data_IF_728921462575
#
_entry.id   IF_728921462575
#
_cell.length_a   1.000
_cell.length_b   1.000
_cell.length_c   1.000
_cell.angle_alpha   90.00
_cell.angle_beta   90.00
_cell.angle_gamma   90.00
#
_symmetry.space_group_name_H-M   'P 1'
#
loop_
_entity.id
_entity.type
_entity.pdbx_description
1 polymer ?
#
# COMPACT_ATOMS: atom_id res chain seq x y z
N UNK A 1 -9.54 12.90 -9.37
CA UNK A 1 -8.43 11.85 -8.69
C UNK A 1 -8.44 12.91 -7.28
N UNK A 2 -8.39 11.85 -5.81
CA UNK A 2 -7.88 13.07 -4.52
C UNK A 2 -7.12 12.21 -4.17
N UNK A 3 -6.22 13.04 -3.36
CA UNK A 3 -5.39 12.57 -3.17
C UNK A 3 -5.36 13.57 -1.28
N UNK A 4 -4.83 12.13 -0.05
CA UNK A 4 -4.53 12.53 0.49
C UNK A 4 -3.70 12.10 1.74
N UNK A 5 -2.64 13.29 2.12
CA UNK A 5 -1.39 12.53 2.70
C UNK A 5 -1.87 12.38 3.90
N UNK A 6 -1.32 10.92 4.38
CA UNK A 6 -1.32 10.24 5.73
C UNK A 6 0.09 10.45 6.64
N UNK A 7 0.92 11.25 5.92
CA UNK A 7 2.23 11.33 7.23
C UNK A 7 3.10 10.78 6.51
N UNK A 8 4.28 11.13 6.76
CA UNK A 8 5.89 11.00 5.96
C UNK A 8 5.79 10.31 4.47
N UNK A 9 5.88 9.08 4.69
CA UNK A 9 5.73 8.61 2.98
C UNK A 9 3.68 8.41 2.47
N UNK A 10 3.35 7.95 3.38
CA UNK A 10 1.82 7.81 3.46
C UNK A 10 1.07 8.67 2.62
N UNK A 11 0.41 7.76 1.32
CA UNK A 11 -0.85 8.67 0.81
C UNK A 11 -2.01 7.53 0.33
N UNK A 12 -2.98 8.25 0.95
CA UNK A 12 -4.41 7.34 -0.14
C UNK A 12 -4.73 8.43 -0.91
N UNK A 13 -4.89 7.44 -2.36
CA UNK A 13 -5.27 7.77 -3.58
C UNK A 13 -6.57 7.64 -4.20
N UNK A 14 -7.76 8.23 -4.52
CA UNK A 14 -8.64 7.90 -4.94
C UNK A 14 -8.93 7.78 -6.37
N UNK A 15 -8.53 7.12 -7.14
CA UNK A 15 -8.55 7.56 -8.74
C UNK A 15 -9.72 6.16 -9.14
N UNK A 16 -10.27 6.77 -10.20
CA UNK A 16 -10.93 5.53 -11.44
C UNK A 16 -11.79 4.71 -10.63
N UNK A 17 -12.04 4.65 -9.09
CA UNK A 17 -12.63 3.33 -8.79
C UNK A 17 -11.53 2.80 -7.99
N UNK A 18 -10.51 3.00 -8.20
CA UNK A 18 -9.24 2.52 -6.93
C UNK A 18 -9.15 3.77 -5.97
N UNK A 19 -8.98 2.84 -5.02
CA UNK A 19 -8.34 3.05 -3.48
C UNK A 19 -6.76 2.78 -3.51
N UNK A 20 -5.85 3.74 -3.68
CA UNK A 20 -4.49 3.03 -3.70
C UNK A 20 -3.68 3.42 -2.05
N UNK A 21 -3.38 2.77 -1.53
CA UNK A 21 -2.63 3.05 -0.16
C UNK A 21 -1.01 3.06 -0.45
N UNK A 22 -0.38 4.11 -0.21
CA UNK A 22 1.11 4.44 -0.89
C UNK A 22 1.50 4.04 0.64
N UNK A 23 2.53 3.49 0.93
CA UNK A 23 3.56 3.08 2.14
C UNK A 23 2.79 3.55 3.26
N UNK A 24 1.66 2.73 4.02
CA UNK A 24 1.25 2.60 5.01
C UNK A 24 2.06 2.69 5.71
N UNK A 25 2.47 3.47 6.79
CA UNK A 25 2.55 3.29 8.13
C UNK A 25 1.69 4.51 9.01
N UNK A 26 1.05 3.78 9.60
CA UNK A 26 -0.31 4.49 10.07
C UNK A 26 0.14 4.38 12.11
N UNK A 27 -0.16 3.44 12.39
CA UNK A 27 0.53 3.15 14.07
C UNK A 27 1.97 3.36 13.85
N UNK A 28 2.08 3.90 14.96
CA UNK A 28 3.61 4.89 15.39
C UNK A 28 4.03 6.08 14.30
N UNK A 29 3.34 6.41 13.64
CA UNK A 29 3.55 7.38 12.75
C UNK A 29 3.48 8.85 13.70
N UNK A 30 4.45 9.94 13.75
CA UNK A 30 4.53 10.83 14.42
C UNK A 30 3.22 11.82 14.18
N UNK A 31 2.83 12.08 12.93
CA UNK A 31 1.85 12.89 12.64
C UNK A 31 0.72 12.06 11.86
N UNK A 32 0.57 11.19 11.86
CA UNK A 32 -0.65 10.39 11.79
C UNK A 32 -1.73 9.97 12.99
N UNK A 33 -2.85 10.53 13.25
CA UNK A 33 -3.66 10.68 14.41
C UNK A 33 -4.35 9.19 13.67
N UNK A 34 -3.87 8.59 14.57
CA UNK A 34 -4.37 6.57 14.96
C UNK A 34 -5.55 6.51 14.89
N UNK A 35 -6.18 7.56 15.60
CA UNK A 35 -7.51 7.27 15.92
C UNK A 35 -8.50 7.12 14.35
N UNK A 36 -7.70 7.52 13.12
CA UNK A 36 -8.07 7.85 11.74
C UNK A 36 -7.96 6.15 10.88
N UNK A 37 -7.30 5.35 11.66
CA UNK A 37 -6.60 4.31 10.76
C UNK A 37 -7.93 3.90 9.91
N UNK A 38 -9.18 3.65 10.67
CA UNK A 38 -10.56 2.90 10.23
C UNK A 38 -10.41 3.70 8.89
N UNK A 39 -10.52 4.88 8.45
CA UNK A 39 -11.35 5.71 7.90
C UNK A 39 -9.79 5.77 6.50
N UNK A 40 -8.64 5.64 6.94
CA UNK A 40 -7.75 5.97 6.16
C UNK A 40 -7.68 4.47 5.37
N UNK A 41 -7.80 3.31 6.02
CA UNK A 41 -7.72 2.48 5.06
C UNK A 41 -8.95 2.00 4.40
N UNK A 42 -10.61 2.88 4.79
CA UNK A 42 -11.72 2.16 4.56
C UNK A 42 -11.75 1.77 2.83
N UNK A 43 -12.10 1.44 2.24
CA UNK A 43 -12.25 0.66 0.80
C UNK A 43 -11.30 0.95 0.00
N UNK A 44 -9.67 0.37 0.73
CA UNK A 44 -9.05 0.51 0.13
C UNK A 44 -8.47 -1.12 -0.98
N UNK A 45 -7.97 -0.76 -1.90
CA UNK A 45 -8.16 -1.69 -2.92
C UNK A 45 -7.03 -2.24 -3.43
N UNK A 46 -5.43 -1.50 -3.24
CA UNK A 46 -4.28 -2.13 -3.21
C UNK A 46 -3.09 -1.41 -2.52
N UNK A 47 -2.37 -1.74 -1.87
CA UNK A 47 -1.14 -1.39 -0.92
C UNK A 47 -0.12 -1.09 -2.52
N UNK A 48 0.40 -0.16 -2.29
CA UNK A 48 1.63 0.15 -2.62
C UNK A 48 3.16 0.13 -1.90
N UNK A 49 3.84 -0.09 -2.21
CA UNK A 49 4.85 -0.43 -1.24
C UNK A 49 6.51 0.08 -2.11
N UNK A 50 7.27 1.21 -1.66
CA UNK A 50 8.20 1.32 -2.56
C UNK A 50 9.78 0.79 -1.92
N UNK A 51 9.71 0.31 -0.91
CA UNK A 51 11.13 -0.46 -0.41
C UNK A 51 10.84 -0.46 1.09
N UNK A 52 11.55 -1.87 1.31
CA UNK A 52 11.05 -2.67 3.04
C UNK A 52 11.59 -1.65 3.94
N UNK A 53 11.81 -0.88 4.03
CA UNK A 53 12.12 0.01 5.53
C UNK A 53 10.54 0.20 6.32
N UNK A 54 11.08 0.10 7.44
CA UNK A 54 9.84 -0.13 8.48
C UNK A 54 8.85 1.36 8.44
N UNK A 55 9.13 2.38 8.24
CA UNK A 55 8.80 3.38 8.07
C UNK A 55 7.62 3.98 6.78
N UNK A 56 8.45 2.48 5.92
CA UNK A 56 7.07 2.39 4.62
C UNK A 56 6.18 1.15 4.96
N UNK A 57 6.77 0.22 5.63
CA UNK A 57 5.82 -1.30 5.83
C UNK A 57 5.15 -1.40 6.89
N UNK A 58 5.21 -0.35 7.87
CA UNK A 58 4.47 -1.08 9.18
C UNK A 58 3.11 -1.78 9.14
N UNK A 59 2.65 -0.57 8.27
CA UNK A 59 0.81 -1.57 8.30
C UNK A 59 0.62 -2.20 7.15
N UNK A 60 1.60 -2.03 5.92
CA UNK A 60 0.90 -2.98 4.78
C UNK A 60 0.49 -4.28 4.57
N UNK A 61 1.58 -4.97 5.79
CA UNK A 61 1.23 -6.67 5.82
C UNK A 61 -0.63 -7.03 6.62
N UNK A 62 -0.42 -5.94 7.39
CA UNK A 62 -1.80 -6.50 8.61
C UNK A 62 -2.80 -5.72 7.67
N UNK A 63 -3.10 -4.82 7.15
CA UNK A 63 -4.15 -3.82 5.90
C UNK A 63 -4.22 -4.67 4.62
N UNK A 64 -3.37 -5.43 4.01
CA UNK A 64 -3.25 -6.38 3.44
C UNK A 64 -4.19 -7.26 3.79
N UNK A 65 -3.86 -8.25 4.76
CA UNK A 65 -4.96 -9.40 5.45
C UNK A 65 -6.45 -9.13 5.55
N UNK A 66 -6.48 -7.28 6.74
CA UNK A 66 -7.46 -7.13 7.12
C UNK A 66 -8.62 -7.00 6.18
N UNK A 67 -8.49 -6.56 4.84
CA UNK A 67 -8.59 -6.32 3.43
C UNK A 67 -8.83 -7.18 2.51
N UNK A 68 -7.91 -8.35 2.54
CA UNK A 68 -7.98 -9.14 1.49
C UNK A 68 -7.76 -8.17 0.35
N UNK A 69 -6.75 -8.01 -0.28
CA UNK A 69 -6.19 -6.84 -0.62
C UNK A 69 -4.44 -7.08 -1.18
N UNK A 70 -4.53 -6.73 -2.29
CA UNK A 70 -2.84 -7.30 -2.73
C UNK A 70 -1.90 -6.15 -2.32
N UNK A 71 -0.22 -6.40 -1.38
CA UNK A 71 0.27 -5.42 -2.00
C UNK A 71 1.13 -5.50 -3.28
N UNK A 72 1.85 -4.60 -3.70
CA UNK A 72 2.10 -4.20 -4.99
C UNK A 72 3.68 -3.27 -4.50
N UNK A 73 4.57 -4.17 -5.49
CA UNK A 73 5.83 -3.14 -5.39
C UNK A 73 7.09 -4.30 -6.08
N UNK A 74 8.62 -3.88 -5.51
CA UNK A 74 9.43 -5.03 -5.81
C UNK A 74 9.36 -6.39 -6.08
N UNK A 75 9.86 -6.80 -6.64
CA UNK A 75 9.55 -8.40 -7.02
C UNK A 75 9.87 -9.12 -5.77
N UNK A 76 11.25 -8.95 -5.28
CA UNK A 76 11.66 -9.55 -4.05
C UNK A 76 11.04 -9.27 -2.80
N UNK A 77 10.37 -8.55 -2.44
CA UNK A 77 9.94 -8.07 -1.49
C UNK A 77 8.38 -8.83 -1.91
N UNK A 78 7.81 -8.60 -2.41
CA UNK A 78 6.46 -9.18 -2.84
C UNK A 78 6.49 -10.91 -2.58
N UNK A 79 7.67 -11.33 -3.62
CA UNK A 79 7.31 -12.65 -3.54
C UNK A 79 7.99 -13.34 -2.11
N UNK A 80 8.58 -12.11 -1.25
CA UNK A 80 8.92 -12.64 0.36
C UNK A 80 7.54 -12.60 1.28
N UNK A 81 6.97 -11.78 0.88
CA UNK A 81 5.70 -11.67 1.71
C UNK A 81 4.62 -12.85 1.11
N UNK A 82 4.60 -12.72 -0.07
CA UNK A 82 3.52 -14.04 -0.62
C UNK A 82 4.02 -15.38 0.35
N UNK A 83 5.17 -15.52 0.07
CA UNK A 83 6.07 -16.77 0.90
C UNK A 83 5.66 -16.74 2.40
N UNK A 84 6.40 -15.66 2.92
CA UNK A 84 6.46 -15.94 4.66
C UNK A 84 4.92 -15.28 5.38
N UNK A 85 3.85 -14.35 4.44
CA UNK A 85 3.23 -13.61 5.24
C UNK A 85 1.79 -14.50 4.85
N UNK A 86 1.87 -15.37 3.29
CA UNK A 86 0.84 -15.55 2.80
C UNK A 86 -0.42 -14.49 2.08
N UNK A 87 -0.11 -13.46 2.00
CA UNK A 87 -0.80 -12.02 1.12
C UNK A 87 -0.71 -12.18 -0.46
N UNK A 88 -1.43 -11.84 -0.53
CA UNK A 88 -1.72 -11.56 -2.38
C UNK A 88 -0.75 -10.26 -2.72
N UNK A 89 0.18 -10.87 -3.74
CA UNK A 89 0.98 -9.66 -4.23
C UNK A 89 0.93 -9.71 -5.25
N UNK A 90 1.51 -8.64 -5.86
CA UNK A 90 2.08 -8.26 -7.40
C UNK A 90 3.57 -7.65 -7.43
N UNK A 91 4.02 -8.42 -7.81
CA UNK A 91 5.79 -7.98 -7.71
C UNK A 91 5.97 -7.68 -9.71
N UNK A 92 6.60 -6.14 -8.97
CA UNK A 92 7.30 -5.90 -10.59
C UNK A 92 8.89 -5.26 -10.12
N UNK A 93 9.54 -4.80 -11.18
CA UNK A 93 11.15 -3.94 -10.87
C UNK A 93 10.67 -2.53 -11.71
N UNK A 94 11.86 -1.87 -11.56
CA UNK A 94 11.37 -0.24 -11.57
C UNK A 94 10.99 -0.14 -13.17
N UNK A 95 11.03 0.59 -13.14
CA UNK A 95 10.31 1.21 -14.49
C UNK A 95 9.31 0.40 -15.30
N UNK A 96 8.85 -1.26 -14.62
CA UNK A 96 8.15 -1.82 -15.22
C UNK A 96 6.12 -1.36 -14.43
N UNK A 97 5.36 -1.27 -15.45
CA UNK A 97 4.18 -0.71 -15.37
C UNK A 97 3.06 -1.84 -14.92
N UNK A 98 2.56 -1.81 -14.16
CA UNK A 98 1.39 -2.61 -13.52
C UNK A 98 -0.50 -1.58 -13.92
N UNK A 99 -1.47 -2.38 -13.78
CA UNK A 99 -2.68 -2.16 -14.52
C UNK A 99 -3.02 -2.91 -13.22
N UNK A 100 -3.92 -1.79 -12.39
CA UNK A 100 -5.06 -2.03 -11.23
C UNK A 100 -6.20 -1.38 -11.23
N UNK A 101 -7.08 -2.57 -11.93
CA UNK A 101 -8.25 -1.70 -12.52
C UNK A 101 -7.86 -1.15 -13.95
N UNK A 102 -8.42 0.14 -14.07
CA UNK A 102 -8.52 1.30 -14.94
C UNK A 102 -7.29 2.05 -14.58
N UNK A 103 -6.45 2.22 -13.22
CA UNK A 103 -4.94 2.78 -12.91
C UNK A 103 -4.06 2.09 -13.86
N UNK A 104 -3.30 2.52 -13.96
CA UNK A 104 -1.54 2.04 -14.40
C UNK A 104 -0.45 2.67 -13.91
N UNK A 105 0.58 2.06 -13.03
CA UNK A 105 1.15 2.36 -11.78
C UNK A 105 2.78 2.01 -12.42
N UNK A 106 3.25 3.24 -12.13
CA UNK A 106 5.28 3.00 -12.62
C UNK A 106 5.68 3.10 -11.13
N UNK A 107 6.42 2.68 -10.61
CA UNK A 107 7.21 3.08 -9.48
C UNK A 107 8.81 2.30 -9.64
#
# INVERSE_FOLDING_TARGET
MKITWLGHSGFRIEIAGQVLLVDPWLVGNPVFPEDRRAEAIAGATHILVTHGHFDHIADAVAIARELSIPCVGVYDLMSWWEEKEGIATIGFNKGGTVALGEVRVTM
#
